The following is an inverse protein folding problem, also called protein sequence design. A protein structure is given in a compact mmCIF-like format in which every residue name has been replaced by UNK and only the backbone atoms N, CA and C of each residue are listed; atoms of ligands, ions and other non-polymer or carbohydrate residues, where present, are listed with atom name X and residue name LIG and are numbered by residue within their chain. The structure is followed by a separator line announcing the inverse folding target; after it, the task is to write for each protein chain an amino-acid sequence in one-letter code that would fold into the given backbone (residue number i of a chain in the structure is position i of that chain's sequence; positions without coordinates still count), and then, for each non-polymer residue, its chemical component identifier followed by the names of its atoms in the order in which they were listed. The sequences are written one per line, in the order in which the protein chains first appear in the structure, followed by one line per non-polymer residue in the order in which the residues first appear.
data_IF_496385513414
#
_entry.id   IF_496385513414
#
_cell.length_a   1.000
_cell.length_b   1.000
_cell.length_c   1.000
_cell.angle_alpha   90.00
_cell.angle_beta   90.00
_cell.angle_gamma   90.00
#
_symmetry.space_group_name_H-M   'P 1'
#
loop_
_entity.id
_entity.type
_entity.pdbx_description
1 polymer ?
#
# COMPACT_ATOMS: atom_id res chain seq x y z
N UNK A 1 17.02 10.06 6.80
CA UNK A 1 15.92 10.40 5.62
C UNK A 1 14.98 10.13 5.54
N UNK A 2 14.02 11.06 4.94
CA UNK A 2 12.20 11.04 4.84
C UNK A 2 12.24 10.18 3.90
N UNK A 3 10.54 9.51 4.05
CA UNK A 3 9.88 8.60 3.06
C UNK A 3 8.84 9.41 2.77
N UNK A 4 8.07 9.04 1.54
CA UNK A 4 6.57 9.31 1.52
C UNK A 4 6.34 7.84 0.36
N UNK A 5 5.77 7.39 1.05
CA UNK A 5 4.68 6.27 0.50
C UNK A 5 3.31 6.33 0.35
N UNK A 6 3.02 6.21 -1.41
CA UNK A 6 1.71 6.94 -1.48
C UNK A 6 1.52 5.42 -2.25
N UNK A 7 0.01 4.88 -1.77
CA UNK A 7 -0.27 3.52 -2.18
C UNK A 7 -2.03 4.13 -2.96
N UNK A 8 -2.42 3.70 -3.55
CA UNK A 8 -3.75 4.07 -4.91
C UNK A 8 -4.70 2.60 -4.90
N UNK A 9 -5.91 3.14 -4.12
CA UNK A 9 -6.40 2.11 -4.33
C UNK A 9 -7.13 1.78 -5.51
N UNK A 10 -6.95 0.30 -6.20
CA UNK A 10 -7.79 -0.17 -7.41
C UNK A 10 -7.08 0.12 -8.48
N UNK A 11 -5.93 0.90 -8.51
CA UNK A 11 -5.05 1.24 -9.44
C UNK A 11 -4.73 0.33 -10.58
N UNK A 12 -5.10 0.83 -11.57
CA UNK A 12 -5.03 -0.50 -12.74
C UNK A 12 -3.83 -0.59 -13.75
N UNK A 13 -2.97 -1.41 -14.10
CA UNK A 13 -1.52 -1.26 -14.56
C UNK A 13 -2.17 -0.84 -16.36
N UNK A 14 -3.59 -1.22 -16.20
CA UNK A 14 -3.81 -0.82 -17.93
C UNK A 14 -4.36 0.43 -18.18
N UNK A 15 -4.17 1.15 -17.29
CA UNK A 15 -4.39 2.59 -17.29
C UNK A 15 -3.29 3.62 -17.12
N UNK A 16 -2.51 2.66 -17.23
CA UNK A 16 -1.04 3.99 -16.52
C UNK A 16 -0.01 3.99 -18.37
N UNK A 17 0.38 5.31 -18.87
CA UNK A 17 1.35 5.58 -19.74
C UNK A 17 2.79 4.79 -18.87
N UNK A 18 3.19 4.92 -18.18
CA UNK A 18 4.24 3.98 -17.90
C UNK A 18 4.94 3.31 -18.10
N UNK A 19 3.40 2.10 -17.91
CA UNK A 19 3.15 0.59 -18.77
C UNK A 19 2.71 0.73 -20.31
N UNK A 20 2.84 1.62 -20.85
CA UNK A 20 2.81 1.41 -22.57
C UNK A 20 1.19 1.64 -22.78
N UNK A 21 -0.01 1.70 -21.75
CA UNK A 21 -1.33 2.43 -22.04
C UNK A 21 -1.35 3.86 -22.88
N UNK A 22 -2.34 3.83 -23.72
CA UNK A 22 -2.23 5.22 -24.82
C UNK A 22 -3.52 5.57 -24.62
N UNK A 23 -4.88 4.86 -23.82
CA UNK A 23 -6.19 5.33 -23.79
C UNK A 23 -5.99 6.46 -22.53
N UNK A 24 -5.30 6.38 -21.91
CA UNK A 24 -5.66 7.25 -20.18
C UNK A 24 -4.26 8.10 -20.15
N UNK A 25 -4.35 9.17 -19.79
CA UNK A 25 -3.47 10.61 -20.14
C UNK A 25 -2.54 10.71 -18.94
N UNK A 26 -1.43 10.09 -17.82
CA UNK A 26 -0.98 10.20 -16.81
C UNK A 26 0.41 10.66 -16.74
N UNK A 27 0.59 12.05 -17.08
CA UNK A 27 1.46 12.64 -17.30
C UNK A 27 2.56 12.91 -16.21
N UNK A 28 1.74 13.11 -15.18
CA UNK A 28 3.03 13.14 -13.93
C UNK A 28 3.12 11.36 -13.31
N UNK A 29 2.75 10.86 -13.98
CA UNK A 29 3.46 9.55 -13.42
C UNK A 29 4.41 8.91 -14.47
N UNK A 30 4.25 9.35 -15.84
CA UNK A 30 5.21 9.36 -16.66
C UNK A 30 6.51 10.25 -16.12
N UNK A 31 6.66 11.36 -16.06
CA UNK A 31 7.60 12.32 -15.01
C UNK A 31 7.91 11.81 -13.76
N UNK A 32 7.66 10.97 -13.48
CA UNK A 32 7.97 10.27 -12.41
C UNK A 32 8.82 9.26 -12.63
N UNK A 33 8.24 8.30 -13.45
CA UNK A 33 9.44 7.65 -14.03
C UNK A 33 10.86 7.52 -14.45
N UNK A 34 10.74 8.92 -15.06
CA UNK A 34 12.10 9.51 -15.40
C UNK A 34 13.11 9.72 -14.28
N UNK A 35 12.47 9.67 -13.34
CA UNK A 35 13.55 9.60 -12.03
C UNK A 35 13.04 9.20 -10.96
N UNK A 36 13.00 7.70 -11.85
CA UNK A 36 13.09 6.41 -10.75
C UNK A 36 12.48 5.07 -10.68
N UNK A 37 12.61 4.19 -9.91
CA UNK A 37 12.53 2.56 -11.10
C UNK A 37 11.67 2.17 -11.55
N UNK A 38 11.16 1.72 -12.16
CA UNK A 38 9.94 0.74 -12.66
C UNK A 38 9.87 -0.35 -12.49
N UNK A 39 8.92 -1.26 -11.70
CA UNK A 39 8.67 -2.57 -11.78
C UNK A 39 7.91 -2.79 -12.68
N UNK A 40 8.23 -3.61 -13.53
CA UNK A 40 7.28 -4.29 -14.72
C UNK A 40 6.82 -5.56 -13.93
N UNK A 41 7.07 -6.37 -12.81
CA UNK A 41 6.73 -7.79 -12.15
C UNK A 41 6.89 -7.62 -11.19
N UNK A 42 6.30 -6.24 -10.87
CA UNK A 42 5.32 -6.12 -8.70
C UNK A 42 4.00 -6.70 -8.97
N UNK A 43 3.78 -8.30 -7.82
CA UNK A 43 2.58 -8.40 -7.35
C UNK A 43 2.25 -8.83 -6.12
N UNK A 44 0.86 -8.15 -5.92
CA UNK A 44 0.03 -7.96 -4.86
C UNK A 44 0.61 -9.82 -4.31
N UNK A 45 0.76 -9.70 -2.42
CA UNK A 45 0.73 -11.34 -2.23
C UNK A 45 -0.94 -11.31 -1.95
N UNK A 46 -1.89 -10.41 -0.82
CA UNK A 46 -2.86 -11.00 -0.65
C UNK A 46 -3.68 -9.83 -1.18
N UNK A 47 -5.11 -10.31 -1.61
CA UNK A 47 -6.15 -9.20 -2.23
C UNK A 47 -7.86 -9.87 -1.39
N UNK A 48 -8.29 -8.55 -1.68
CA UNK A 48 -8.69 -7.45 -1.81
C UNK A 48 -8.04 -6.40 -0.65
N UNK A 49 -7.95 -5.09 -1.13
CA UNK A 49 -7.61 -4.40 -0.20
C UNK A 49 -6.90 -4.71 1.12
N UNK A 50 -7.97 -5.24 2.44
CA UNK A 50 -7.25 -5.05 3.46
C UNK A 50 -6.41 -6.21 3.89
N UNK A 51 -6.39 -7.24 3.38
CA UNK A 51 -5.37 -8.18 3.11
C UNK A 51 -3.83 -7.57 2.92
N UNK A 52 -4.61 -7.16 1.08
CA UNK A 52 -3.02 -6.01 0.38
C UNK A 52 -2.67 -5.04 1.76
N UNK A 53 -3.29 -4.56 2.37
CA UNK A 53 -2.25 -3.91 3.62
C UNK A 53 -1.76 -4.26 4.53
N UNK A 54 -2.46 -5.12 4.75
CA UNK A 54 -1.55 -6.23 6.17
C UNK A 54 -0.59 -6.62 5.42
N UNK A 55 -0.81 -7.02 4.23
CA UNK A 55 1.31 -7.67 3.93
C UNK A 55 1.97 -6.60 3.48
N UNK A 56 1.56 -5.34 3.22
CA UNK A 56 2.60 -4.15 3.31
C UNK A 56 3.16 -3.91 5.04
N UNK A 57 1.79 -3.82 6.09
CA UNK A 57 2.21 -3.64 7.03
C UNK A 57 3.48 -4.91 7.60
N UNK A 58 3.24 -5.77 7.49
CA UNK A 58 4.27 -6.99 7.96
C UNK A 58 5.34 -7.53 7.42
N UNK A 59 5.06 -7.20 6.38
CA UNK A 59 5.94 -8.15 5.12
C UNK A 59 5.71 -9.66 5.06
N UNK A 60 4.53 -9.83 5.30
CA UNK A 60 4.04 -11.52 5.47
C UNK A 60 3.14 -11.29 4.34
N UNK A 61 2.82 -12.57 3.81
CA UNK A 61 1.56 -12.82 3.06
C UNK A 61 0.98 -13.63 3.89
N UNK A 62 -0.47 -13.29 4.39
CA UNK A 62 -1.13 -13.57 5.22
C UNK A 62 -2.57 -14.17 4.62
N UNK A 63 -2.97 -14.32 3.65
CA UNK A 63 -4.15 -14.48 2.57
C UNK A 63 -4.94 -15.92 3.01
N UNK A 64 -3.69 -17.07 2.98
CA UNK A 64 -4.19 -18.56 3.17
C UNK A 64 -4.24 -18.96 4.62
N UNK A 65 -3.98 -18.03 5.48
CA UNK A 65 -3.92 -18.42 6.86
C UNK A 65 -5.40 -16.95 7.76
N UNK A 66 -5.67 -16.24 6.90
CA UNK A 66 -6.49 -15.03 7.74
C UNK A 66 -6.85 -14.71 6.18
N UNK A 67 -8.32 -14.46 6.49
CA UNK A 67 -9.15 -13.92 5.64
C UNK A 67 -9.47 -12.24 5.50
N UNK A 68 -10.07 -11.35 5.31
CA UNK A 68 -10.32 -10.13 4.94
C UNK A 68 -10.52 -9.91 6.57
N UNK A 69 -9.92 -8.49 7.15
CA UNK A 69 -10.05 -8.13 8.18
C UNK A 69 -8.93 -7.22 8.89
N UNK A 70 -8.90 -6.43 9.74
CA UNK A 70 -7.65 -5.56 10.14
C UNK A 70 -6.42 -6.48 10.72
N UNK A 71 -5.77 -5.82 10.89
CA UNK A 71 -4.38 -5.88 12.02
C UNK A 71 -4.95 -6.55 12.66
N UNK A 72 -3.93 -7.67 13.28
CA UNK A 72 -4.66 -8.25 14.84
C UNK A 72 -3.85 -7.67 15.59
N UNK A 73 -3.90 -7.97 17.25
CA UNK A 73 -2.82 -7.08 18.14
C UNK A 73 -1.29 -7.49 18.08
N UNK A 74 -0.96 -9.02 17.47
CA UNK A 74 0.08 -9.74 17.34
C UNK A 74 0.67 -9.25 15.90
N UNK A 75 0.27 -8.88 15.02
CA UNK A 75 0.61 -8.45 14.27
C UNK A 75 2.03 -7.10 14.37
N UNK A 76 3.20 -7.45 13.52
CA UNK A 76 4.01 -6.64 13.04
C UNK A 76 4.06 -5.55 12.62
N UNK A 77 3.14 -4.07 12.70
CA UNK A 77 2.92 -3.44 12.26
C UNK A 77 4.16 -2.25 11.70
N UNK A 78 4.87 -2.21 10.23
CA UNK A 78 6.30 -1.38 9.93
C UNK A 78 6.35 0.08 10.70
N UNK A 79 5.19 0.70 10.70
CA UNK A 79 4.60 2.40 11.05
C UNK A 79 4.80 2.50 12.80
N UNK A 80 4.57 1.41 13.12
CA UNK A 80 4.67 1.19 14.60
C UNK A 80 6.26 0.51 15.04
N UNK A 81 6.78 -0.26 14.68
CA UNK A 81 8.03 -0.41 14.45
C UNK A 81 9.05 1.12 14.63
N UNK A 82 8.43 1.50 13.46
CA UNK A 82 9.34 2.75 13.17
C UNK A 82 8.89 3.94 14.18
N UNK A 83 8.34 4.22 15.24
CA UNK A 83 7.96 4.66 15.76
C UNK A 83 8.40 4.29 17.52
N UNK A 84 8.27 3.07 17.86
CA UNK A 84 8.80 2.57 18.96
C UNK A 84 10.44 2.63 18.39
N UNK A 85 11.02 2.93 17.40
CA UNK A 85 12.64 3.36 16.97
C UNK A 85 13.06 5.13 17.10
N UNK A 86 11.39 5.63 17.34
CA UNK A 86 11.89 6.85 17.65
C UNK A 86 11.86 7.43 15.89
N UNK A 87 11.17 7.60 14.81
CA UNK A 87 10.86 7.77 14.18
C UNK A 87 9.17 8.25 13.59
N UNK A 88 9.16 9.59 13.33
CA UNK A 88 8.36 9.95 13.03
C UNK A 88 7.39 9.27 11.84
N UNK A 89 5.77 8.75 11.71
CA UNK A 89 5.24 8.08 11.04
C UNK A 89 4.28 8.74 11.24
N UNK A 90 3.24 9.19 10.10
CA UNK A 90 1.96 9.47 10.09
C UNK A 90 1.16 9.04 8.66
N UNK A 91 -0.13 8.89 8.69
CA UNK A 91 -0.83 8.30 7.76
C UNK A 91 -2.08 9.55 7.36
N UNK A 92 -2.15 9.94 6.06
CA UNK A 92 -3.11 10.74 5.33
C UNK A 92 -3.72 9.43 4.07
N UNK A 93 -5.20 9.55 4.45
CA UNK A 93 -5.95 8.43 3.26
C UNK A 93 -7.39 8.62 3.86
N UNK A 94 -7.71 8.75 2.49
CA UNK A 94 -9.72 8.31 2.50
C UNK A 94 -9.97 7.09 2.47
N UNK A 95 -9.02 6.29 2.89
CA UNK A 95 -9.30 4.97 2.64
C UNK A 95 -10.82 4.58 4.33
N UNK A 96 -11.50 4.71 3.61
CA UNK A 96 -12.74 4.20 4.65
C UNK A 96 -12.74 3.02 5.56
N UNK A 97 -12.37 2.46 5.29
CA UNK A 97 -12.23 1.15 6.80
C UNK A 97 -11.20 1.54 7.13
N UNK A 98 -10.39 2.13 7.53
CA UNK A 98 -9.26 2.76 8.61
C UNK A 98 -10.67 3.11 9.71
N UNK A 99 -11.19 3.93 9.12
CA UNK A 99 -12.48 4.96 9.97
C UNK A 99 -13.69 3.94 10.74
N UNK A 100 -14.36 2.79 9.53
CA UNK A 100 -14.93 2.13 9.86
C UNK A 100 -14.74 1.22 11.44
N UNK A 101 -16.12 0.23 12.06
CA UNK A 101 -15.70 -0.33 13.03
C UNK A 101 -15.21 -1.35 12.92
N UNK A 102 -14.27 -1.71 13.66
CA UNK A 102 -13.75 -2.77 13.01
C UNK A 102 -12.47 -2.55 12.34
N UNK A 103 -12.06 -1.32 11.79
CA UNK A 103 -10.96 -0.50 11.36
C UNK A 103 -9.99 0.02 12.16
N UNK A 104 -9.90 0.31 13.20
CA UNK A 104 -9.45 0.71 14.73
C UNK A 104 -7.68 0.19 14.63
N UNK A 105 -7.34 -1.30 14.22
CA UNK A 105 -6.09 -1.69 14.63
C UNK A 105 -5.47 -1.48 13.88
N UNK A 106 -5.41 -0.26 12.64
CA UNK A 106 -3.99 0.13 11.29
C UNK A 106 -3.08 1.06 11.94
#
# INVERSE_FOLDING_TARGET
MKTVFVLLDSLNRNAMEPYGVKTVHTPNFTRFQQRAVTFDKHYVGSLPCMPARRDMHTGRSHFLHRSWGPLEPFDDSFPEIMKQNGIYTHLVTDHHHYFADGGATY
#
